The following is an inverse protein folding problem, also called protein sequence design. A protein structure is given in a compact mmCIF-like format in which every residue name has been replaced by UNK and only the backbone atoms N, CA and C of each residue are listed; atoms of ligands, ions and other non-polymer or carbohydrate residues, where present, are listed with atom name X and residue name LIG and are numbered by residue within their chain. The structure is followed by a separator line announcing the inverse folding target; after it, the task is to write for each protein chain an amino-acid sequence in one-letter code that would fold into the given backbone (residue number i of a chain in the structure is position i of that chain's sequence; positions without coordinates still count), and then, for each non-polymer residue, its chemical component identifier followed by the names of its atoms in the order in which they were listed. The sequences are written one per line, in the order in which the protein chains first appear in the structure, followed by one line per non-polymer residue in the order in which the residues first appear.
data_IF_683701027707
#
_entry.id   IF_683701027707
#
_cell.length_a   1.000
_cell.length_b   1.000
_cell.length_c   1.000
_cell.angle_alpha   90.00
_cell.angle_beta   90.00
_cell.angle_gamma   90.00
#
_symmetry.space_group_name_H-M   'P 1'
#
loop_
_entity.id
_entity.type
_entity.pdbx_description
1 polymer ?
#
# COMPACT_ATOMS: atom_id res chain seq x y z
N UNK A 1 12.67 -12.13 35.67
CA UNK A 1 12.40 -11.19 35.09
C UNK A 1 13.39 -10.55 34.11
N UNK A 2 13.23 -10.73 32.52
CA UNK A 2 13.51 -10.56 31.51
C UNK A 2 13.30 -8.64 31.96
N UNK A 3 14.25 -8.25 31.02
CA UNK A 3 14.65 -6.61 31.36
C UNK A 3 13.84 -6.55 29.69
N UNK A 4 12.77 -6.14 30.14
CA UNK A 4 11.68 -5.25 28.56
C UNK A 4 12.71 -3.66 28.91
N UNK A 5 13.28 -3.61 28.28
CA UNK A 5 14.23 -2.05 27.70
C UNK A 5 12.92 -1.17 27.41
N UNK A 6 12.67 0.23 27.24
CA UNK A 6 12.01 0.93 26.32
C UNK A 6 12.11 0.72 24.72
N UNK A 7 13.19 0.66 24.20
CA UNK A 7 13.55 -0.10 22.98
C UNK A 7 12.43 -0.76 22.63
N UNK A 8 12.77 -1.97 23.18
CA UNK A 8 11.87 -3.30 22.95
C UNK A 8 10.74 -2.74 22.97
N UNK A 9 9.88 -2.11 23.71
CA UNK A 9 8.43 -1.91 23.76
C UNK A 9 8.17 -1.48 22.50
N UNK A 10 9.21 -0.21 22.30
CA UNK A 10 9.09 1.20 20.99
C UNK A 10 8.83 0.02 20.03
N UNK A 11 9.36 -0.77 19.53
CA UNK A 11 9.73 -1.94 18.71
C UNK A 11 8.68 -2.90 18.51
N UNK A 12 8.49 -3.43 19.82
CA UNK A 12 6.94 -4.29 19.54
C UNK A 12 5.69 -3.54 19.09
N UNK A 13 5.41 -2.20 19.32
CA UNK A 13 4.62 -1.76 19.28
C UNK A 13 4.44 -0.70 17.71
N UNK A 14 5.97 -0.67 17.69
CA UNK A 14 5.89 -0.13 15.93
C UNK A 14 5.35 -1.18 15.46
N UNK A 15 5.72 -2.66 15.36
CA UNK A 15 5.37 -3.61 14.39
C UNK A 15 3.93 -3.81 14.29
N UNK A 16 3.59 -3.75 15.54
CA UNK A 16 2.03 -4.02 15.43
C UNK A 16 1.11 -2.67 14.79
N UNK A 17 1.59 -1.88 15.12
CA UNK A 17 1.15 -0.57 14.51
C UNK A 17 1.31 0.22 12.98
N UNK A 18 2.20 -0.56 12.30
CA UNK A 18 2.54 -1.12 11.36
C UNK A 18 1.93 -2.04 10.03
N UNK A 19 1.64 -3.19 10.94
CA UNK A 19 1.03 -4.03 10.38
C UNK A 19 -0.16 -4.56 10.29
N UNK A 20 -0.60 -3.47 11.20
CA UNK A 20 -2.38 -3.14 11.45
C UNK A 20 -2.52 -2.16 10.73
N UNK A 21 -1.71 -1.27 9.87
CA UNK A 21 -1.90 0.21 9.68
C UNK A 21 -3.02 1.08 10.94
N UNK A 22 -1.80 0.96 11.64
CA UNK A 22 -2.74 2.30 12.73
C UNK A 22 -3.94 1.38 13.74
N UNK A 23 -3.73 0.37 13.61
CA UNK A 23 -5.12 -0.59 13.96
C UNK A 23 -6.28 -0.29 13.28
N UNK A 24 -6.44 -0.08 11.95
CA UNK A 24 -7.81 0.14 10.80
C UNK A 24 -7.70 -1.34 10.34
N UNK A 25 -6.99 -2.65 10.55
CA UNK A 25 -6.70 -3.73 9.56
C UNK A 25 -6.25 -5.00 10.91
N UNK A 26 -6.86 -6.12 10.73
CA UNK A 26 -5.69 -7.36 11.26
C UNK A 26 -5.82 -6.44 13.12
N UNK A 27 -6.61 -5.98 13.60
CA UNK A 27 -6.80 -5.71 15.00
C UNK A 27 -7.55 -6.16 15.94
N UNK A 28 -8.83 -6.31 15.21
CA UNK A 28 -10.28 -6.82 15.84
C UNK A 28 -10.06 -7.78 17.16
N UNK A 29 -8.84 -8.87 17.03
CA UNK A 29 -8.72 -9.62 18.22
C UNK A 29 -7.99 -8.92 19.62
N UNK A 30 -9.34 -9.43 20.74
CA UNK A 30 -9.06 -8.79 22.15
C UNK A 30 -7.45 -8.22 22.97
N UNK A 31 -6.76 -9.63 22.37
CA UNK A 31 -5.75 -9.78 22.61
C UNK A 31 -4.55 -8.88 22.40
N UNK A 32 -4.73 -8.27 21.48
CA UNK A 32 -4.05 -7.00 20.72
C UNK A 32 -3.91 -5.76 21.23
N UNK A 33 -5.14 -5.31 21.97
CA UNK A 33 -5.39 -4.41 22.85
C UNK A 33 -4.49 -4.63 24.26
N UNK A 34 -4.86 -5.58 24.83
CA UNK A 34 -4.42 -6.22 25.87
C UNK A 34 -2.65 -6.02 25.79
N UNK A 35 -2.03 -6.59 24.87
CA UNK A 35 -0.88 -6.19 24.51
C UNK A 35 -0.43 -4.68 24.37
N UNK A 36 -1.33 -4.57 23.95
CA UNK A 36 -0.98 -3.20 23.87
C UNK A 36 -0.64 -2.11 25.32
N UNK A 37 -1.82 -2.37 26.01
CA UNK A 37 -2.02 -1.98 27.18
C UNK A 37 -0.90 -2.28 28.25
N UNK A 38 -0.41 -3.93 28.24
CA UNK A 38 0.92 -3.89 28.95
C UNK A 38 1.81 -3.26 28.25
N UNK A 39 2.21 -2.82 27.16
CA UNK A 39 3.46 -2.12 26.39
C UNK A 39 3.03 -0.98 26.80
N UNK A 40 1.81 -0.08 27.35
CA UNK A 40 1.73 1.37 27.77
C UNK A 40 2.25 0.81 29.38
N UNK A 41 2.23 0.30 30.00
CA UNK A 41 2.53 0.03 31.28
C UNK A 41 3.58 -0.10 31.56
N UNK A 42 4.34 -1.11 30.33
CA UNK A 42 5.97 -1.21 30.41
C UNK A 42 6.86 0.63 29.87
N UNK A 43 5.79 1.41 29.60
CA UNK A 43 6.51 2.74 29.48
C UNK A 43 6.74 3.26 27.65
N UNK A 44 5.55 2.84 27.56
CA UNK A 44 5.39 3.17 25.89
C UNK A 44 5.36 4.53 25.79
N UNK A 45 6.04 5.17 25.18
CA UNK A 45 5.66 6.67 24.23
C UNK A 45 4.93 6.41 23.50
N UNK A 46 3.69 6.23 22.83
CA UNK A 46 3.12 6.01 21.91
C UNK A 46 3.05 7.22 20.86
N UNK A 47 2.92 8.54 21.63
CA UNK A 47 2.96 9.74 20.71
C UNK A 47 4.22 9.77 20.03
N UNK A 48 5.51 9.86 21.14
CA UNK A 48 6.75 9.42 20.17
C UNK A 48 7.05 8.84 18.47
N UNK A 49 6.52 7.62 18.65
CA UNK A 49 6.31 6.66 17.85
C UNK A 49 5.46 6.77 16.83
N UNK A 50 4.07 7.54 17.28
CA UNK A 50 3.40 7.89 16.45
C UNK A 50 3.47 8.80 15.16
N UNK A 51 4.56 10.18 16.21
CA UNK A 51 4.96 11.26 14.72
C UNK A 51 6.12 10.58 14.17
N UNK A 52 7.08 9.72 14.66
CA UNK A 52 8.02 9.46 14.03
C UNK A 52 7.44 8.61 13.12
N UNK A 53 6.34 8.00 12.94
CA UNK A 53 6.14 6.95 11.52
C UNK A 53 5.09 7.74 10.58
N UNK A 54 4.50 8.87 11.29
CA UNK A 54 3.30 9.25 10.42
C UNK A 54 3.38 11.25 10.34
N UNK A 55 4.95 11.96 11.07
CA UNK A 55 4.35 12.81 10.89
C UNK A 55 6.13 13.21 10.36
N UNK A 56 6.87 12.65 10.06
CA UNK A 56 8.10 12.94 9.64
C UNK A 56 8.19 13.10 7.88
N UNK A 57 7.05 13.42 7.40
CA UNK A 57 7.07 13.42 6.40
C UNK A 57 7.63 14.71 5.24
N UNK A 58 8.81 14.54 4.55
CA UNK A 58 8.86 15.96 3.77
C UNK A 58 7.73 16.61 2.69
N UNK A 59 8.27 17.75 2.71
CA UNK A 59 7.36 18.15 1.72
C UNK A 59 7.41 18.17 0.36
N UNK A 60 8.45 17.49 -0.19
CA UNK A 60 8.38 16.87 -1.54
C UNK A 60 7.71 15.33 -1.42
N UNK A 61 7.80 14.68 -0.22
CA UNK A 61 7.06 13.83 -0.45
C UNK A 61 5.85 14.17 -0.78
N UNK A 62 5.25 15.06 0.03
CA UNK A 62 3.58 15.40 0.16
C UNK A 62 3.44 16.20 -1.25
N UNK A 63 3.75 17.20 -1.73
CA UNK A 63 3.95 17.69 -3.13
C UNK A 63 3.84 16.35 -4.25
N UNK A 64 4.57 15.21 -3.91
CA UNK A 64 4.45 14.14 -4.99
C UNK A 64 3.29 13.25 -4.80
N UNK A 65 2.84 13.07 -3.96
CA UNK A 65 1.79 12.11 -3.15
C UNK A 65 0.51 13.33 -3.47
N UNK A 66 0.29 14.88 -3.75
CA UNK A 66 -0.48 15.44 -4.43
C UNK A 66 -0.58 15.64 -5.87
N UNK A 67 0.87 15.70 -6.38
CA UNK A 67 0.66 15.50 -7.93
C UNK A 67 -0.15 14.30 -8.14
N UNK A 68 0.71 13.28 -8.07
CA UNK A 68 0.21 11.26 -8.07
C UNK A 68 -2.26 11.74 -8.18
N UNK A 69 -1.95 12.14 -7.12
CA UNK A 69 -3.62 11.89 -6.44
C UNK A 69 -4.53 13.24 -7.58
N UNK A 70 -3.93 14.07 -7.55
CA UNK A 70 -4.78 15.03 -8.79
C UNK A 70 -4.58 14.91 -10.09
N UNK A 71 -3.34 14.06 -10.68
CA UNK A 71 -2.96 14.30 -12.22
C UNK A 71 -2.85 12.73 -12.73
N UNK A 72 -2.83 11.78 -11.93
CA UNK A 72 -2.59 10.65 -12.23
C UNK A 72 -3.53 9.50 -11.53
N UNK A 73 -3.94 9.68 -10.57
CA UNK A 73 -5.32 8.62 -10.31
C UNK A 73 -6.25 9.19 -11.19
N UNK A 74 -6.49 7.69 -11.88
CA UNK A 74 -7.71 7.62 -13.07
C UNK A 74 -8.24 6.32 -12.07
N UNK A 75 -9.61 6.57 -12.04
CA UNK A 75 -10.84 5.46 -11.54
C UNK A 75 -11.28 4.74 -12.78
N UNK A 76 -11.32 3.55 -13.01
CA UNK A 76 -11.84 3.08 -14.10
C UNK A 76 -13.29 2.86 -14.23
N UNK A 77 -14.32 3.19 -15.09
CA UNK A 77 -15.68 3.69 -15.48
C UNK A 77 -16.67 2.20 -15.37
N UNK A 78 -15.91 0.86 -15.75
CA UNK A 78 -17.31 -0.33 -15.25
C UNK A 78 -16.54 -1.12 -14.27
N UNK A 79 -15.47 -1.01 -13.85
CA UNK A 79 -14.63 -1.35 -12.79
C UNK A 79 -14.34 -1.08 -11.52
N UNK A 80 -14.59 -1.37 -10.53
CA UNK A 80 -14.56 -0.44 -8.94
C UNK A 80 -12.67 -0.70 -8.72
N UNK A 81 -11.54 -0.31 -9.77
CA UNK A 81 -10.21 -0.43 -9.76
C UNK A 81 -10.08 1.00 -10.04
N UNK A 82 -8.99 1.36 -9.16
CA UNK A 82 -7.88 2.55 -9.23
C UNK A 82 -6.73 2.12 -9.64
N UNK A 83 -6.46 3.14 -10.45
CA UNK A 83 -4.94 2.88 -11.19
C UNK A 83 -4.01 4.32 -11.26
N UNK A 84 -2.40 4.27 -10.55
CA UNK A 84 -1.64 5.51 -10.27
C UNK A 84 -0.54 5.40 -10.94
N UNK A 85 0.09 5.23 -12.47
CA UNK A 85 1.47 5.68 -13.03
C UNK A 85 2.02 6.75 -12.81
N UNK A 86 2.74 6.51 -12.29
CA UNK A 86 3.78 7.59 -11.73
C UNK A 86 5.31 6.84 -12.87
N UNK A 87 5.60 8.55 -13.23
CA UNK A 87 6.71 8.18 -14.32
C UNK A 87 8.24 8.54 -13.56
N UNK A 88 9.34 8.04 -13.96
CA UNK A 88 10.59 8.39 -13.85
C UNK A 88 11.18 10.29 -13.18
N UNK A 89 10.70 10.67 -14.59
CA UNK A 89 10.64 12.09 -14.61
C UNK A 89 9.83 13.04 -13.09
N UNK A 90 8.75 11.86 -13.17
CA UNK A 90 7.97 12.79 -11.88
C UNK A 90 8.73 12.85 -10.56
N UNK A 91 9.50 11.36 -10.24
CA UNK A 91 10.21 10.88 -9.76
C UNK A 91 11.31 12.10 -9.01
N UNK A 92 11.63 11.97 -10.26
CA UNK A 92 13.26 13.49 -10.34
C UNK A 92 12.82 14.59 -10.17
N UNK A 93 11.75 15.06 -10.38
CA UNK A 93 11.03 16.19 -10.04
C UNK A 93 11.08 16.85 -8.66
N UNK A 94 10.41 15.36 -8.03
CA UNK A 94 9.79 15.79 -6.58
C UNK A 94 11.03 15.31 -5.81
N UNK A 95 12.16 15.07 -6.17
CA UNK A 95 13.68 14.70 -5.63
C UNK A 95 13.11 13.47 -4.64
N UNK A 96 12.69 12.68 -5.21
CA UNK A 96 11.75 11.35 -4.63
C UNK A 96 13.19 10.11 -3.66
N UNK A 97 12.55 9.64 -3.01
CA UNK A 97 13.48 9.24 -1.87
C UNK A 97 12.78 7.71 -1.58
N UNK A 98 13.45 6.68 -1.53
CA UNK A 98 13.01 5.22 -1.38
C UNK A 98 11.71 5.20 0.21
N UNK A 99 10.80 5.10 0.24
CA UNK A 99 10.05 5.11 1.06
C UNK A 99 9.03 6.24 1.40
N UNK A 100 8.56 7.23 -0.35
CA UNK A 100 8.16 8.22 -0.14
C UNK A 100 7.05 7.88 -0.44
N UNK A 101 6.33 6.90 -1.79
CA UNK A 101 5.43 6.56 -2.25
C UNK A 101 4.80 5.37 -0.89
N UNK A 102 5.19 4.97 0.03
CA UNK A 102 4.60 4.24 0.76
C UNK A 102 3.55 4.70 1.05
N UNK A 103 2.73 3.63 1.41
CA UNK A 103 1.07 3.90 1.62
C UNK A 103 0.40 4.40 0.92
N UNK A 104 0.48 5.55 -0.36
CA UNK A 104 -0.15 6.30 -1.76
C UNK A 104 -0.97 5.17 -1.87
N UNK A 105 -0.49 3.72 -2.47
CA UNK A 105 -1.89 2.74 -3.13
C UNK A 105 -3.05 2.45 -1.97
N UNK A 106 -2.82 2.65 -1.11
CA UNK A 106 -3.89 2.38 -0.03
C UNK A 106 -4.97 3.75 0.04
N UNK A 107 -4.45 4.80 -0.50
CA UNK A 107 -5.27 6.25 -0.66
C UNK A 107 -6.64 6.18 -1.88
N UNK A 108 -6.73 5.46 -2.58
CA UNK A 108 -7.51 5.30 -3.52
C UNK A 108 -8.58 4.36 -2.87
N UNK A 109 -8.81 3.70 -1.97
CA UNK A 109 -9.30 2.76 -1.51
C UNK A 109 -10.55 3.42 -0.52
N UNK A 110 -10.64 4.70 -0.17
CA UNK A 110 -10.26 5.67 0.42
C UNK A 110 -12.40 5.92 -0.62
N UNK A 111 -12.01 5.69 -1.60
CA UNK A 111 -12.98 6.13 -2.35
C UNK A 111 -14.23 5.18 -2.24
N UNK A 112 -15.03 5.62 -2.38
CA UNK A 112 -16.65 4.34 -2.25
C UNK A 112 -16.69 3.39 -2.96
N UNK A 113 -16.48 3.60 -4.33
CA UNK A 113 -16.89 2.44 -5.33
C UNK A 113 -15.15 2.16 -5.80
N UNK A 114 -14.32 2.26 -4.86
CA UNK A 114 -13.44 1.60 -5.15
C UNK A 114 -12.92 0.94 -4.19
N UNK A 115 -12.51 -0.62 -4.80
CA UNK A 115 -12.09 -1.63 -4.10
C UNK A 115 -11.05 -2.38 -4.30
N UNK A 116 -10.49 -1.97 -5.61
CA UNK A 116 -9.08 -2.60 -5.98
C UNK A 116 -7.98 -0.85 -6.33
N UNK A 117 -6.60 -1.02 -5.83
CA UNK A 117 -6.27 -0.17 -6.26
C UNK A 117 -4.99 -0.65 -6.66
N UNK A 118 -4.40 0.04 -7.90
CA UNK A 118 -2.71 -0.50 -8.67
C UNK A 118 -1.89 1.13 -8.66
N UNK A 119 -0.89 1.22 -7.69
CA UNK A 119 0.31 2.16 -8.23
C UNK A 119 1.42 1.82 -9.45
N UNK A 120 2.02 1.99 -10.29
CA UNK A 120 2.61 2.07 -11.48
C UNK A 120 3.75 2.53 -11.13
N UNK A 121 4.77 2.34 -11.05
CA UNK A 121 5.63 3.33 -10.66
C UNK A 121 7.47 2.47 -11.67
N UNK A 122 7.47 3.92 -12.22
CA UNK A 122 8.47 3.31 -13.14
C UNK A 122 10.30 3.56 -12.87
N UNK A 123 10.50 2.79 -12.48
CA UNK A 123 12.33 2.86 -11.57
C UNK A 123 13.28 2.56 -13.26
N UNK A 124 14.38 2.99 -12.65
CA UNK A 124 15.49 3.38 -13.51
C UNK A 124 15.49 1.51 -14.53
N UNK A 125 15.43 0.62 -14.05
CA UNK A 125 15.58 -0.87 -15.14
C UNK A 125 14.51 -1.39 -14.97
N UNK A 126 13.12 -1.24 -14.42
CA UNK A 126 11.92 -1.75 -14.70
C UNK A 126 10.79 -0.63 -13.84
N UNK A 127 10.02 -1.27 -14.34
CA UNK A 127 8.47 -1.02 -13.56
C UNK A 127 8.07 -1.94 -12.45
N UNK A 128 7.86 -0.77 -11.36
CA UNK A 128 7.45 -1.66 -10.12
C UNK A 128 5.42 -1.62 -9.83
N UNK A 129 5.08 -2.44 -9.84
CA UNK A 129 3.48 -2.45 -9.99
C UNK A 129 3.26 -2.85 -7.98
N UNK A 130 2.11 -2.46 -7.16
CA UNK A 130 1.93 -2.03 -5.96
C UNK A 130 0.95 -2.42 -6.02
N UNK A 131 0.02 -3.47 -5.62
CA UNK A 131 -1.68 -3.81 -5.41
C UNK A 131 -1.87 -3.91 -4.21
N UNK A 132 -3.39 -3.57 -4.34
CA UNK A 132 -4.35 -3.22 -2.91
C UNK A 132 -5.38 -3.79 -3.04
N UNK A 133 -5.91 -3.95 -2.29
CA UNK A 133 -7.53 -4.41 -2.44
C UNK A 133 -8.32 -4.26 -1.13
N UNK A 134 -9.57 -4.24 -0.96
CA UNK A 134 -10.68 -4.15 0.33
C UNK A 134 -11.32 -5.58 0.18
N UNK A 135 -11.79 -6.56 1.35
CA UNK A 135 -12.69 -7.68 1.33
C UNK A 135 -11.83 -8.39 0.74
N UNK A 136 -12.52 -9.69 0.04
CA UNK A 136 -11.70 -11.08 -0.02
C UNK A 136 -11.04 -10.80 -1.55
N UNK A 137 -10.83 -9.97 -2.21
CA UNK A 137 -10.73 -9.64 -3.16
C UNK A 137 -8.60 -10.45 -3.51
N UNK A 138 -8.50 -11.12 -4.56
CA UNK A 138 -7.07 -11.30 -4.05
C UNK A 138 -6.32 -11.03 -5.22
N UNK A 139 -5.78 -9.65 -5.48
CA UNK A 139 -4.65 -9.04 -5.96
C UNK A 139 -3.45 -9.64 -6.21
N UNK A 140 -3.59 -10.56 -5.02
CA UNK A 140 -2.06 -11.92 -5.48
C UNK A 140 -2.35 -12.42 -6.55
N UNK A 141 -3.09 -12.93 -6.88
CA UNK A 141 -3.86 -13.92 -7.84
C UNK A 141 -3.44 -13.46 -9.26
N UNK A 142 -3.96 -11.68 -9.28
CA UNK A 142 -3.88 -10.88 -10.62
C UNK A 142 -1.96 -10.86 -10.58
N UNK A 143 -1.42 -10.48 -9.78
CA UNK A 143 -0.33 -9.94 -9.81
C UNK A 143 0.66 -10.90 -10.25
N UNK A 144 0.60 -12.43 -9.80
CA UNK A 144 0.85 -13.39 -10.05
C UNK A 144 1.05 -14.10 -12.05
N UNK A 145 -0.55 -13.93 -11.79
CA UNK A 145 -0.44 -14.45 -13.37
C UNK A 145 -0.34 -13.25 -14.37
N UNK A 146 -0.01 -12.12 -14.05
CA UNK A 146 0.29 -11.25 -15.42
C UNK A 146 1.88 -10.08 -15.13
N UNK A 147 1.75 -9.93 -14.13
CA UNK A 147 3.29 -9.38 -13.69
C UNK A 147 4.65 -9.50 -12.85
N UNK A 148 4.31 -10.84 -12.95
CA UNK A 148 5.82 -11.25 -12.35
C UNK A 148 5.87 -10.98 -11.11
N UNK A 149 4.60 -11.23 -10.28
CA UNK A 149 4.37 -10.80 -8.68
C UNK A 149 3.85 -11.76 -8.00
N UNK A 150 3.56 -11.44 -6.96
CA UNK A 150 2.31 -12.23 -5.75
C UNK A 150 2.34 -11.05 -3.99
N UNK A 151 1.79 -12.27 -3.46
CA UNK A 151 1.96 -11.28 -2.07
C UNK A 151 0.88 -12.15 -1.03
N UNK A 152 0.71 -11.08 -0.67
CA UNK A 152 -0.93 -11.46 0.00
C UNK A 152 -1.77 -11.36 -0.42
N UNK A 153 -3.42 -12.00 0.08
CA UNK A 153 -4.67 -11.45 -0.71
C UNK A 153 -4.95 -10.40 -0.88
N UNK A 154 -4.60 -9.35 -0.08
CA UNK A 154 -5.11 -8.05 -0.35
C UNK A 154 -3.93 -6.72 -0.45
N UNK A 155 -2.90 -7.42 -0.49
CA UNK A 155 -1.04 -6.96 -0.52
C UNK A 155 -0.55 -7.81 -1.97
N UNK A 156 -0.61 -7.15 -2.59
CA UNK A 156 0.95 -7.90 -4.32
C UNK A 156 1.70 -6.63 -4.60
N UNK A 157 3.12 -7.49 -5.00
CA UNK A 157 3.65 -6.02 -5.96
C UNK A 157 4.25 -7.06 -6.77
N UNK A 158 4.56 -6.76 -8.11
CA UNK A 158 4.90 -7.23 -9.18
C UNK A 158 5.63 -6.18 -9.91
N UNK A 159 6.40 -6.87 -11.26
CA UNK A 159 7.62 -6.31 -11.67
C UNK A 159 7.52 -6.37 -13.37
N UNK A 160 8.03 -5.53 -14.07
CA UNK A 160 7.96 -5.75 -15.34
C UNK A 160 8.95 -4.90 -15.92
N UNK A 161 9.81 -5.49 -17.17
CA UNK A 161 11.05 -4.60 -17.87
C UNK A 161 10.21 -4.43 -19.44
N UNK A 162 9.53 -3.23 -19.24
CA UNK A 162 8.84 -2.88 -20.39
C UNK A 162 8.27 -1.56 -19.59
N UNK A 163 8.29 -0.72 -21.03
CA UNK A 163 8.20 0.60 -21.14
C UNK A 163 6.65 0.93 -19.76
N UNK A 164 7.00 1.80 -19.08
CA UNK A 164 5.28 2.62 -18.02
C UNK A 164 4.16 2.27 -19.11
N UNK A 165 4.35 3.24 -20.10
CA UNK A 165 3.01 3.01 -21.03
C UNK A 165 2.30 1.46 -21.66
N UNK A 166 3.43 1.01 -21.25
CA UNK A 166 2.57 -0.85 -22.00
C UNK A 166 2.16 -1.60 -20.83
N UNK A 167 2.66 -1.29 -19.66
CA UNK A 167 2.93 -1.96 -18.47
C UNK A 167 1.12 -0.90 -18.12
N UNK A 168 0.76 -0.17 -18.04
CA UNK A 168 -0.20 0.52 -17.89
C UNK A 168 -1.76 0.21 -18.87
N UNK A 169 -0.94 0.04 -19.89
CA UNK A 169 -2.55 -0.60 -21.52
C UNK A 169 -2.22 -2.29 -20.52
N UNK A 170 -1.11 -3.10 -20.33
CA UNK A 170 -1.64 -4.45 -19.72
C UNK A 170 -2.44 -4.36 -18.45
N UNK A 171 -2.14 -3.63 -17.41
CA UNK A 171 -2.82 -3.43 -16.08
C UNK A 171 -4.80 -3.11 -16.63
N UNK A 172 -4.78 -2.03 -17.86
CA UNK A 172 -6.28 -2.24 -18.32
C UNK A 172 -7.07 -2.94 -18.94
N UNK A 173 -6.26 -3.75 -19.99
CA UNK A 173 -6.42 -5.16 -20.33
C UNK A 173 -6.80 -5.99 -19.68
N UNK A 174 -5.72 -6.41 -18.37
CA UNK A 174 -6.36 -7.66 -17.97
C UNK A 174 -6.84 -7.52 -16.67
N UNK A 175 -7.69 -6.24 -16.34
CA UNK A 175 -8.94 -5.92 -15.53
C UNK A 175 -9.98 -7.04 -15.73
N UNK A 176 -11.23 -6.97 -16.86
CA UNK A 176 -12.05 -7.73 -16.90
C UNK A 176 -12.11 -9.02 -16.96
N UNK A 177 -10.76 -9.79 -17.12
CA UNK A 177 -9.76 -11.22 -17.08
C UNK A 177 -10.29 -11.40 -15.10
N UNK A 178 -9.86 -9.95 -14.42
CA UNK A 178 -9.78 -10.66 -13.26
C UNK A 178 -10.84 -10.29 -12.52
N UNK A 179 -11.79 -9.15 -13.16
CA UNK A 179 -12.72 -9.05 -12.33
C UNK A 179 -13.83 -10.53 -13.12
N UNK A 180 -13.60 -11.27 -13.88
CA UNK A 180 -14.76 -12.60 -14.52
C UNK A 180 -13.99 -13.64 -13.54
N UNK A 181 -12.97 -14.06 -12.72
CA UNK A 181 -12.26 -14.74 -12.54
C UNK A 181 -12.92 -14.41 -10.71
N UNK A 182 -12.81 -13.45 -10.36
CA UNK A 182 -13.84 -13.21 -8.91
C UNK A 182 -15.45 -13.43 -8.97
N UNK A 183 -16.08 -13.06 -10.05
CA UNK A 183 -17.82 -13.69 -9.86
C UNK A 183 -17.68 -15.16 -10.48
N UNK A 184 -16.85 -16.00 -10.58
CA UNK A 184 -16.27 -17.76 -11.45
C UNK A 184 -16.16 -18.04 -9.86
N UNK A 185 -15.31 -17.46 -8.68
CA UNK A 185 -14.99 -17.39 -7.41
C UNK A 185 -16.07 -17.66 -6.36
N UNK A 186 -17.78 -16.84 -6.94
CA UNK A 186 -18.37 -16.29 -6.02
C UNK A 186 -17.99 -15.08 -5.04
N UNK A 187 -16.83 -14.21 -5.32
CA UNK A 187 -16.77 -13.37 -4.66
C UNK A 187 -17.42 -12.23 -5.35
#
# INVERSE_FOLDING_TARGET
KEIVTPDIVGALYTGINTDTGGLSHNSSHPQTYRIIADLLEAGLDKAYIHERIYQMNNLSRLRLIGNVLLNKLEVNEQYPVAIMPITREELDRYNYKDGDLEGLVNIPLSVHNVCVSVQITERRERVKLSFRSKGNVPVNEWAKAFFNGGGHLNAAGGQMDLPLAEVVRKVKETIPWFFEQLKNSGI
#
